data_IF_795517187042
#
_entry.id   IF_795517187042
#
_cell.length_a   1.000
_cell.length_b   1.000
_cell.length_c   1.000
_cell.angle_alpha   90.00
_cell.angle_beta   90.00
_cell.angle_gamma   90.00
#
_symmetry.space_group_name_H-M   'P 1'
#
loop_
_entity.id
_entity.type
_entity.pdbx_description
1 polymer ?
#
# COMPACT_ATOMS: atom_id res chain seq x y z
N UNK A 1 -4.29 13.57 -19.95
CA UNK A 1 -5.60 13.11 -18.81
C UNK A 1 -5.37 13.82 -17.70
N UNK A 2 -6.77 14.83 -18.28
CA UNK A 2 -6.51 15.92 -17.17
C UNK A 2 -7.45 15.45 -15.68
N UNK A 3 -6.98 15.64 -14.74
CA UNK A 3 -7.67 14.49 -13.64
C UNK A 3 -8.79 15.70 -13.01
N UNK A 4 -9.08 16.16 -12.82
CA UNK A 4 -10.19 16.97 -12.36
C UNK A 4 -11.37 16.16 -11.74
N UNK A 5 -11.31 16.65 -10.04
CA UNK A 5 -12.51 15.78 -9.46
C UNK A 5 -13.81 16.06 -9.57
N UNK A 6 -14.87 15.39 -9.97
CA UNK A 6 -16.44 15.45 -10.32
C UNK A 6 -16.68 16.19 -9.05
N UNK A 7 -16.94 17.37 -9.62
CA UNK A 7 -18.23 18.42 -8.60
C UNK A 7 -17.66 18.32 -6.96
N UNK A 8 -16.96 19.48 -6.19
CA UNK A 8 -16.59 19.42 -5.06
C UNK A 8 -16.92 20.61 -4.42
N UNK A 9 -18.29 20.98 -5.29
CA UNK A 9 -19.32 22.39 -4.41
C UNK A 9 -18.21 23.69 -4.63
N UNK A 10 -17.13 23.70 -5.18
CA UNK A 10 -16.73 25.19 -5.58
C UNK A 10 -16.50 25.61 -6.50
N UNK A 11 -16.09 27.25 -6.30
CA UNK A 11 -16.53 28.15 -7.55
C UNK A 11 -15.50 27.84 -8.76
N UNK A 12 -14.51 26.73 -8.40
CA UNK A 12 -13.21 26.37 -9.60
C UNK A 12 -13.08 25.33 -9.62
N UNK A 13 -12.77 24.44 -11.00
CA UNK A 13 -12.05 23.24 -11.34
C UNK A 13 -10.86 22.97 -11.08
N UNK A 14 -10.49 22.31 -9.93
CA UNK A 14 -9.06 22.32 -9.71
C UNK A 14 -8.52 20.51 -11.05
N UNK A 15 -7.53 21.04 -11.71
CA UNK A 15 -6.78 20.32 -12.50
C UNK A 15 -5.68 19.93 -12.17
N UNK A 16 -5.26 18.84 -12.06
CA UNK A 16 -3.60 18.42 -12.20
C UNK A 16 -3.35 17.32 -13.38
N UNK A 17 -1.93 18.57 -13.91
CA UNK A 17 -1.34 18.20 -15.21
C UNK A 17 0.00 17.18 -14.42
N UNK A 18 0.40 15.73 -14.85
CA UNK A 18 1.02 15.90 -14.29
C UNK A 18 1.44 14.69 -15.48
N UNK A 19 2.94 13.94 -15.81
CA UNK A 19 3.05 12.58 -16.47
C UNK A 19 2.16 11.34 -15.39
N UNK A 20 1.80 10.31 -16.34
CA UNK A 20 1.41 9.28 -15.74
C UNK A 20 1.92 8.27 -15.17
N UNK A 21 2.99 8.28 -14.74
CA UNK A 21 4.28 7.82 -14.08
C UNK A 21 4.24 8.15 -12.09
N UNK A 22 4.84 6.91 -11.97
CA UNK A 22 5.12 7.03 -10.68
C UNK A 22 6.12 5.75 -10.14
N UNK A 23 7.33 6.31 -9.35
CA UNK A 23 8.16 5.36 -8.72
C UNK A 23 7.54 4.10 -8.12
N UNK A 24 8.13 2.73 -8.38
CA UNK A 24 6.89 1.63 -8.41
C UNK A 24 7.64 0.47 -7.49
N UNK A 25 9.15 0.78 -7.08
CA UNK A 25 9.84 -0.49 -6.41
C UNK A 25 9.13 -0.19 -4.97
N UNK A 26 8.45 0.47 -3.91
CA UNK A 26 8.27 0.64 -3.28
C UNK A 26 6.82 1.00 -3.08
N UNK A 27 5.45 0.41 -3.07
CA UNK A 27 4.47 1.17 -2.92
C UNK A 27 3.40 0.63 -1.74
N UNK A 28 2.58 1.44 -1.11
CA UNK A 28 1.59 1.41 -0.07
C UNK A 28 0.37 0.12 -0.44
N UNK A 29 0.76 -0.05 0.47
CA UNK A 29 -0.45 -1.32 0.25
C UNK A 29 -1.86 -1.31 -0.25
N UNK A 30 -2.96 -0.02 0.10
CA UNK A 30 -3.49 0.53 -0.98
C UNK A 30 -3.49 0.39 -2.26
N UNK A 31 -2.29 1.19 -2.42
CA UNK A 31 -1.79 1.20 -4.41
C UNK A 31 -1.68 -0.45 -4.68
N UNK A 32 -0.85 -1.78 -3.91
CA UNK A 32 -0.90 -2.50 -4.29
C UNK A 32 -2.48 -3.49 -4.51
N UNK A 33 -3.50 -2.77 -4.12
CA UNK A 33 -5.08 -3.88 -4.08
C UNK A 33 -5.55 -4.08 -6.17
N UNK A 34 -5.64 -4.81 -6.31
CA UNK A 34 -5.74 -4.59 -7.70
C UNK A 34 -4.66 -5.65 -8.87
N UNK A 35 -3.97 -5.41 -8.11
CA UNK A 35 -2.14 -5.87 -8.66
C UNK A 35 -2.08 -7.40 -8.34
N UNK A 36 -1.23 -7.97 -9.48
CA UNK A 36 -0.26 -9.38 -8.49
C UNK A 36 0.81 -9.29 -9.19
N UNK A 37 1.93 -9.98 -8.14
CA UNK A 37 3.16 -9.94 -7.89
C UNK A 37 3.75 -10.87 -7.57
N UNK A 38 5.14 -11.05 -8.64
CA UNK A 38 5.58 -12.32 -8.10
C UNK A 38 6.50 -12.39 -7.49
N UNK A 39 7.07 -11.31 -6.52
CA UNK A 39 7.42 -11.17 -5.57
C UNK A 39 7.22 -9.79 -4.84
N UNK A 40 7.52 -9.58 -3.55
CA UNK A 40 6.85 -8.37 -2.24
C UNK A 40 7.65 -8.58 -1.24
N UNK A 41 8.97 -7.21 -0.90
CA UNK A 41 9.24 -7.30 0.38
C UNK A 41 7.78 -6.54 1.24
N UNK A 42 7.16 -7.22 2.20
CA UNK A 42 5.92 -6.54 3.25
C UNK A 42 7.01 -6.17 4.23
N UNK A 43 6.96 -4.50 4.43
CA UNK A 43 7.56 -3.50 5.48
C UNK A 43 6.61 -3.00 5.97
N UNK A 44 6.56 -3.14 7.70
CA UNK A 44 5.71 -3.01 8.44
C UNK A 44 6.38 -2.57 9.69
N UNK A 45 6.89 -1.11 9.62
CA UNK A 45 7.42 -0.64 10.59
C UNK A 45 6.36 -0.37 11.79
N UNK A 46 5.16 -0.16 11.75
CA UNK A 46 4.01 0.16 12.49
C UNK A 46 3.42 -1.05 12.29
N UNK A 47 2.32 -1.27 13.40
CA UNK A 47 0.85 -2.01 13.14
C UNK A 47 0.06 -1.86 12.39
N UNK A 48 -0.72 -2.57 11.28
CA UNK A 48 -1.73 -2.44 10.70
C UNK A 48 -2.98 -1.48 11.35
N UNK A 49 -2.68 -0.28 10.43
CA UNK A 49 -4.31 0.30 10.33
C UNK A 49 -5.65 0.12 10.50
N UNK A 50 -6.07 -0.93 9.44
CA UNK A 50 -7.26 -1.39 9.11
C UNK A 50 -7.43 -3.10 9.18
N UNK A 51 -8.70 -3.13 9.34
CA UNK A 51 -8.78 -4.49 9.62
C UNK A 51 -8.95 -5.18 7.52
N UNK A 52 -7.65 -6.04 7.12
CA UNK A 52 -8.35 -6.62 6.37
C UNK A 52 -6.68 -6.20 5.39
N UNK A 53 -5.77 -4.74 5.88
CA UNK A 53 -4.97 -4.40 5.12
C UNK A 53 -3.71 -5.59 5.29
N UNK A 54 -3.48 -6.13 6.11
CA UNK A 54 -2.10 -7.45 6.06
C UNK A 54 -2.79 -8.69 5.18
N UNK A 55 -4.15 -8.74 4.89
CA UNK A 55 -4.64 -9.75 4.11
C UNK A 55 -4.75 -9.26 2.66
N UNK A 56 -4.67 -8.15 2.09
CA UNK A 56 -4.61 -7.33 1.11
C UNK A 56 -3.34 -7.46 0.33
N UNK A 57 -2.48 -7.04 1.84
CA UNK A 57 -0.98 -7.17 1.21
C UNK A 57 -0.15 -8.98 0.62
N UNK A 58 -0.89 -9.81 1.42
CA UNK A 58 -0.56 -10.93 1.42
C UNK A 58 -0.94 -11.63 0.18
N UNK A 59 -2.15 -11.59 -0.18
CA UNK A 59 -3.19 -11.48 -1.56
C UNK A 59 -2.55 -11.66 -2.88
N UNK A 60 -1.47 -10.11 -2.50
CA UNK A 60 -1.52 -9.72 -3.50
C UNK A 60 0.37 -10.63 -4.49
N UNK A 61 0.77 -11.29 -3.58
CA UNK A 61 1.64 -12.63 -4.06
C UNK A 61 1.39 -13.70 -4.20
N UNK A 62 1.20 -14.54 -5.69
CA UNK A 62 1.07 -15.47 -6.08
C UNK A 62 1.91 -17.03 -5.67
N UNK A 63 2.73 -16.59 -4.84
CA UNK A 63 3.55 -17.93 -4.31
C UNK A 63 4.13 -17.52 -2.96
N UNK A 64 3.98 -18.49 -1.80
CA UNK A 64 4.90 -18.07 -1.07
C UNK A 64 6.07 -17.85 -0.57
N UNK A 65 7.05 -18.82 -1.59
CA UNK A 65 8.07 -18.40 -1.80
C UNK A 65 8.61 -17.00 -2.16
N UNK A 66 7.69 -16.10 -3.01
CA UNK A 66 7.53 -14.51 -3.27
C UNK A 66 7.47 -13.64 -2.50
N UNK A 67 7.11 -13.85 -1.26
CA UNK A 67 6.61 -13.57 0.24
C UNK A 67 8.12 -12.84 1.21
N UNK A 68 8.37 -12.02 1.12
CA UNK A 68 9.49 -11.77 2.45
C UNK A 68 8.13 -10.65 3.27
N UNK A 69 8.45 -10.83 4.74
CA UNK A 69 7.61 -10.15 5.74
C UNK A 69 8.90 -9.90 6.62
N UNK A 70 9.07 -7.83 6.72
CA UNK A 70 9.42 -7.48 7.74
C UNK A 70 9.08 -6.58 8.70
N UNK A 71 8.28 -7.29 10.16
CA UNK A 71 7.59 -7.01 10.89
C UNK A 71 8.70 -6.28 12.10
N UNK A 72 7.99 -5.01 12.36
CA UNK A 72 8.84 -4.19 13.76
C UNK A 72 8.04 -3.79 14.83
N UNK A 73 8.52 -3.97 16.17
CA UNK A 73 7.85 -3.64 17.63
C UNK A 73 7.98 -1.97 17.43
N UNK A 74 7.20 -1.51 18.84
CA UNK A 74 7.48 -0.01 19.07
C UNK A 74 8.86 0.33 19.47
N UNK A 75 9.56 -0.63 19.51
CA UNK A 75 11.24 -0.87 19.68
C UNK A 75 12.26 -1.51 18.66
N UNK A 76 11.88 -1.26 17.61
CA UNK A 76 12.33 -1.43 16.50
C UNK A 76 12.83 -3.04 16.42
N UNK A 77 12.35 -3.88 17.04
CA UNK A 77 12.76 -5.04 16.93
C UNK A 77 11.83 -6.19 16.63
N UNK A 78 12.38 -6.84 15.35
CA UNK A 78 11.40 -8.07 14.63
C UNK A 78 10.89 -9.01 15.41
N UNK A 79 9.47 -8.55 14.95
CA UNK A 79 8.14 -9.14 16.04
C UNK A 79 7.55 -10.31 15.06
N UNK A 80 6.86 -11.07 14.94
CA UNK A 80 6.13 -11.91 14.44
C UNK A 80 4.51 -11.71 14.42
N UNK A 81 3.97 -11.13 15.44
CA UNK A 81 2.88 -10.73 15.60
C UNK A 81 2.73 -9.18 15.14
N UNK A 82 1.44 -9.00 14.51
CA UNK A 82 1.04 -7.28 14.75
C UNK A 82 -0.14 -7.12 15.05
N UNK A 83 -0.52 -6.00 15.69
CA UNK A 83 -2.12 -5.92 16.32
C UNK A 83 -2.62 -5.57 15.09
N UNK A 84 -4.06 -5.30 15.15
CA UNK A 84 -5.04 -4.46 14.39
C UNK A 84 -5.38 -3.47 15.31
N UNK A 85 -5.52 -2.19 15.43
CA UNK A 85 -4.96 -1.04 15.60
C UNK A 85 -6.51 -0.63 15.25
#
# INVERSE_FOLDING_TARGET
MDLIPTDSGLPFKFGRRQFPISLCFAMSINKSQGQSMSKVGLYLPRPVFTHGQLYVAISRVTTKKGLKMLILDEDGKPCTTTLNV
#
